data_IF_904465098218
#
_entry.id   IF_904465098218
#
_cell.length_a   1.000
_cell.length_b   1.000
_cell.length_c   1.000
_cell.angle_alpha   90.00
_cell.angle_beta   90.00
_cell.angle_gamma   90.00
#
_symmetry.space_group_name_H-M   'P 1'
#
loop_
_entity.id
_entity.type
_entity.pdbx_description
1 polymer ?
#
# COMPACT_ATOMS: atom_id res chain seq x y z
N UNK A 1 -17.07 -8.20 18.09
CA UNK A 1 -17.06 -7.79 16.78
C UNK A 1 -16.24 -7.86 15.69
N UNK A 2 -16.54 -8.95 14.42
CA UNK A 2 -15.32 -9.23 13.76
C UNK A 2 -15.87 -8.17 12.46
N UNK A 3 -15.53 -7.35 12.89
CA UNK A 3 -15.77 -5.54 11.55
C UNK A 3 -15.06 -5.69 10.70
N UNK A 4 -15.42 -5.98 9.66
CA UNK A 4 -15.02 -5.84 8.31
C UNK A 4 -14.80 -4.46 7.48
N UNK A 5 -13.62 -4.09 7.59
CA UNK A 5 -13.22 -2.98 7.45
C UNK A 5 -13.53 -2.72 5.99
N UNK A 6 -14.19 -2.20 4.90
CA UNK A 6 -14.14 -2.40 3.65
C UNK A 6 -14.41 -3.44 2.62
N UNK A 7 -13.98 -4.71 3.31
CA UNK A 7 -14.04 -6.01 2.64
C UNK A 7 -13.20 -7.26 3.27
N UNK A 8 -12.20 -6.23 3.68
CA UNK A 8 -11.16 -7.51 4.61
C UNK A 8 -11.74 -7.58 5.83
N UNK A 9 -11.14 -8.69 6.34
CA UNK A 9 -10.92 -8.70 7.92
C UNK A 9 -9.91 -8.14 8.49
N UNK A 10 -9.95 -8.60 9.94
CA UNK A 10 -8.86 -8.04 10.86
C UNK A 10 -7.68 -8.58 10.68
N UNK A 11 -7.48 -9.92 10.26
CA UNK A 11 -5.76 -10.41 9.96
C UNK A 11 -5.51 -10.02 8.47
N UNK A 12 -6.15 -9.68 7.36
CA UNK A 12 -6.08 -8.83 5.98
C UNK A 12 -5.68 -7.49 6.70
N UNK A 13 -6.46 -6.49 7.86
CA UNK A 13 -6.41 -5.46 7.82
C UNK A 13 -5.12 -4.96 8.40
N UNK A 14 -4.28 -6.14 8.95
CA UNK A 14 -2.89 -6.39 9.97
C UNK A 14 -1.79 -6.21 8.40
N UNK A 15 -1.85 -7.60 7.61
CA UNK A 15 -1.36 -7.12 6.72
C UNK A 15 -1.13 -6.02 6.06
N UNK A 16 -2.23 -5.29 5.48
CA UNK A 16 -2.63 -3.90 4.68
C UNK A 16 -1.41 -2.85 5.51
N UNK A 17 -2.15 -2.57 6.77
CA UNK A 17 -1.11 -1.87 7.33
C UNK A 17 0.71 -2.05 7.52
N UNK A 18 0.97 -3.23 7.87
CA UNK A 18 2.30 -3.55 7.76
C UNK A 18 3.14 -3.26 6.37
N UNK A 19 2.49 -3.91 5.26
CA UNK A 19 2.97 -3.78 3.99
C UNK A 19 2.94 -2.16 4.02
N UNK A 20 1.86 -1.30 3.87
CA UNK A 20 1.80 -0.14 3.85
C UNK A 20 3.23 0.69 4.57
N UNK A 21 3.20 0.45 5.58
CA UNK A 21 4.56 1.22 6.60
C UNK A 21 5.91 0.96 6.16
N UNK A 22 5.85 -0.53 5.65
CA UNK A 22 7.02 -0.77 4.85
C UNK A 22 7.23 -0.15 3.83
N UNK A 23 6.52 0.21 2.69
CA UNK A 23 6.90 0.61 1.21
C UNK A 23 6.75 2.57 1.93
N UNK A 24 6.23 2.23 2.79
CA UNK A 24 6.56 4.09 2.87
C UNK A 24 8.23 4.26 3.38
N UNK A 25 8.40 3.82 4.60
CA UNK A 25 9.82 3.10 4.81
C UNK A 25 10.58 2.97 3.59
N UNK A 26 10.60 2.45 3.18
CA UNK A 26 11.50 2.19 1.63
C UNK A 26 11.81 3.40 0.66
N UNK A 27 10.31 3.92 0.02
CA UNK A 27 10.52 4.91 0.08
C UNK A 27 10.66 6.49 0.43
N UNK A 28 11.14 6.13 1.99
CA UNK A 28 11.01 7.76 2.43
C UNK A 28 10.55 8.44 2.41
N UNK A 29 9.21 8.12 2.81
CA UNK A 29 8.04 9.02 2.78
C UNK A 29 7.58 9.13 4.11
N UNK A 30 7.68 10.41 4.64
CA UNK A 30 7.40 11.16 5.60
C UNK A 30 5.97 10.89 6.17
N UNK A 31 5.73 10.92 6.85
CA UNK A 31 3.92 11.25 7.98
C UNK A 31 3.39 12.55 7.08
N UNK A 32 3.54 12.84 7.11
CA UNK A 32 3.51 14.41 6.48
C UNK A 32 3.15 14.41 5.01
N UNK A 33 3.90 14.08 4.34
CA UNK A 33 3.44 13.44 2.92
C UNK A 33 2.43 12.89 2.34
N UNK A 34 0.87 13.37 2.85
CA UNK A 34 -0.39 13.08 2.82
C UNK A 34 -0.47 12.62 1.30
N UNK A 35 0.10 12.96 0.06
CA UNK A 35 -0.71 12.74 -0.93
C UNK A 35 0.38 11.32 -1.72
N UNK A 36 1.63 11.09 -1.08
CA UNK A 36 2.42 9.95 -1.47
C UNK A 36 1.92 8.69 -0.76
N UNK A 37 1.68 8.95 0.84
CA UNK A 37 0.90 8.19 1.26
C UNK A 37 -0.88 7.63 0.80
N UNK A 38 -1.35 8.79 0.47
CA UNK A 38 -2.21 7.87 -0.31
C UNK A 38 -2.55 7.15 -1.19
N UNK A 39 -1.14 7.52 -1.99
CA UNK A 39 -1.27 7.06 -3.26
C UNK A 39 -0.65 5.44 -3.54
N UNK A 40 0.32 5.17 -1.60
CA UNK A 40 0.79 4.14 -1.89
C UNK A 40 -0.59 3.16 -1.16
N UNK A 41 -0.93 3.66 0.30
CA UNK A 41 -2.33 2.84 0.12
C UNK A 41 -3.43 2.50 -1.09
N UNK A 42 -3.51 3.13 -1.77
CA UNK A 42 -4.00 2.67 -2.71
C UNK A 42 -3.57 1.73 -3.62
N UNK A 43 -2.39 1.84 -3.98
CA UNK A 43 -1.53 0.47 -4.79
C UNK A 43 -1.73 -0.97 -3.70
N UNK A 44 -1.32 -0.91 -2.43
CA UNK A 44 -1.96 -1.79 -1.38
C UNK A 44 -2.56 -2.64 -1.62
N UNK A 45 -4.07 -1.47 -1.48
CA UNK A 45 -5.43 -1.70 -1.40
C UNK A 45 -5.96 -2.81 -2.94
N UNK A 46 -5.38 -2.03 -3.84
CA UNK A 46 -5.31 -2.40 -5.52
C UNK A 46 -5.50 -3.66 -5.65
N UNK A 47 -4.12 -4.32 -4.90
CA UNK A 47 -3.46 -5.76 -5.13
C UNK A 47 -4.10 -6.80 -4.58
N UNK A 48 -4.51 -6.11 -2.93
CA UNK A 48 -5.10 -6.58 -2.25
C UNK A 48 -6.55 -7.12 -2.21
N UNK A 49 -7.60 -5.69 -3.14
CA UNK A 49 -9.03 -6.55 -3.92
C UNK A 49 -8.50 -7.63 -4.88
N UNK A 50 -7.65 -8.14 -5.59
CA UNK A 50 -7.69 -8.89 -6.27
C UNK A 50 -6.81 -10.26 -6.20
N UNK A 51 -7.08 -10.44 -4.34
CA UNK A 51 -7.15 -11.66 -3.30
C UNK A 51 -6.02 -11.85 -2.65
N UNK A 52 -4.77 -11.08 -2.76
CA UNK A 52 -3.22 -11.40 -2.55
C UNK A 52 -3.24 -10.40 -1.40
N UNK A 53 -2.11 -11.63 -0.37
CA UNK A 53 -1.91 -10.85 0.96
C UNK A 53 -1.05 -11.39 1.26
N UNK A 54 0.41 -11.86 0.75
CA UNK A 54 1.72 -12.03 1.15
C UNK A 54 2.35 -10.09 1.38
N UNK A 55 2.63 -10.11 2.59
CA UNK A 55 3.25 -9.10 2.69
C UNK A 55 4.40 -8.22 1.60
N UNK A 56 5.47 -9.41 1.00
CA UNK A 56 6.25 -9.12 0.08
C UNK A 56 5.79 -8.41 -0.98
N UNK A 57 4.80 -9.38 -2.21
CA UNK A 57 4.42 -9.17 -3.20
C UNK A 57 3.42 -7.90 -2.62
N UNK A 58 2.67 -7.68 -1.51
CA UNK A 58 2.07 -5.85 -1.83
C UNK A 58 3.11 -5.03 -1.81
N UNK A 59 3.87 -5.01 -0.78
CA UNK A 59 5.37 -4.06 -0.94
C UNK A 59 6.01 -3.70 -2.08
N UNK A 60 6.45 -5.05 -3.03
CA UNK A 60 6.99 -4.46 -4.13
C UNK A 60 5.91 -4.01 -4.96
N UNK A 61 5.24 -4.53 -4.92
CA UNK A 61 3.79 -3.75 -6.23
C UNK A 61 3.36 -2.68 -5.82
N UNK A 62 3.46 -1.99 -4.35
CA UNK A 62 3.23 -1.05 -3.93
C UNK A 62 4.57 0.25 -4.42
N UNK A 63 5.73 -0.37 -4.12
CA UNK A 63 6.75 0.29 -4.70
C UNK A 63 6.82 0.66 -6.07
N UNK A 64 6.96 -0.05 -6.59
CA UNK A 64 6.60 -0.25 -8.16
C UNK A 64 6.12 0.82 -8.77
N UNK A 65 4.54 0.35 -8.26
CA UNK A 65 3.33 1.34 -8.30
C UNK A 65 3.66 2.60 -8.54
N UNK A 66 3.85 3.05 -7.42
CA UNK A 66 4.48 4.15 -6.96
C UNK A 66 5.75 5.51 -7.93
N UNK A 67 6.66 4.67 -8.06
CA UNK A 67 7.66 4.90 -9.16
C UNK A 67 7.34 4.60 -10.21
N UNK A 68 6.73 3.82 -10.79
CA UNK A 68 6.17 4.55 -12.24
C UNK A 68 5.22 5.94 -12.13
N UNK A 69 4.67 6.26 -11.36
CA UNK A 69 3.16 7.33 -11.47
C UNK A 69 4.41 8.62 -11.18
N UNK A 70 5.53 8.28 -10.51
CA UNK A 70 6.70 9.47 -10.21
C UNK A 70 7.84 9.81 -11.80
N UNK A 71 7.67 8.64 -12.06
CA UNK A 71 8.44 8.71 -13.37
C UNK A 71 7.49 9.11 -14.34
N UNK A 72 6.43 8.96 -14.72
CA UNK A 72 5.27 9.62 -15.65
C UNK A 72 5.18 11.27 -15.59
N UNK A 73 5.27 11.63 -14.19
CA UNK A 73 5.81 12.92 -14.01
C UNK A 73 7.09 14.19 -14.43
N UNK A 74 7.85 13.07 -14.64
CA UNK A 74 9.45 13.03 -14.99
C UNK A 74 9.84 13.47 -16.64
N UNK A 75 8.75 13.64 -17.31
CA UNK A 75 8.44 13.36 -18.99
C UNK A 75 7.67 14.61 -19.27
#
# INVERSE_FOLDING_TARGET
MKGSFGGFDSAEVAVLQLTFDLACRELGITPSDEEARARIAKAVISLAKAGQFDPDSLTLHAISRFRDYDGERLQ
#
